data_IF_128204039536
#
_entry.id   IF_128204039536
#
_cell.length_a   1.000
_cell.length_b   1.000
_cell.length_c   1.000
_cell.angle_alpha   90.00
_cell.angle_beta   90.00
_cell.angle_gamma   90.00
#
_symmetry.space_group_name_H-M   'P 1'
#
loop_
_entity.id
_entity.type
_entity.pdbx_description
1 polymer ?
#
# COMPACT_ATOMS: atom_id res chain seq x y z
N UNK A 1 33.57 2.07 -10.72
CA UNK A 1 32.97 0.72 -10.97
C UNK A 1 31.92 0.86 -10.91
N UNK A 2 30.77 1.04 -11.79
CA UNK A 2 29.58 1.17 -11.76
C UNK A 2 28.98 -0.12 -11.18
N UNK A 3 28.24 -0.13 -9.96
CA UNK A 3 27.79 -1.42 -9.77
C UNK A 3 26.90 -1.81 -10.37
N UNK A 4 26.87 -3.39 -11.29
CA UNK A 4 26.21 -3.46 -11.98
C UNK A 4 24.50 -3.81 -11.23
N UNK A 5 23.69 -3.81 -11.64
CA UNK A 5 22.03 -4.23 -10.99
C UNK A 5 21.62 -3.35 -9.77
N UNK A 6 22.58 -2.32 -9.55
CA UNK A 6 21.72 -0.82 -8.58
C UNK A 6 20.23 -0.96 -8.49
N UNK A 7 19.67 -1.38 -7.86
CA UNK A 7 18.22 -0.87 -7.44
C UNK A 7 18.55 0.17 -6.25
N UNK A 8 17.13 1.38 -6.87
CA UNK A 8 16.41 2.61 -5.71
C UNK A 8 15.46 1.82 -5.55
N UNK A 9 15.18 1.81 -4.59
CA UNK A 9 13.58 1.88 -3.56
C UNK A 9 13.29 3.27 -2.79
N UNK A 10 12.55 3.80 -3.44
CA UNK A 10 12.02 4.90 -2.90
C UNK A 10 10.54 4.83 -1.42
N UNK A 11 10.92 5.76 -0.42
CA UNK A 11 9.38 5.54 0.76
C UNK A 11 10.36 4.10 1.13
N UNK A 12 11.65 3.89 1.42
CA UNK A 12 12.55 2.86 1.62
C UNK A 12 12.10 3.08 3.41
N UNK A 13 11.62 3.50 3.81
CA UNK A 13 11.21 3.99 5.23
C UNK A 13 10.08 3.23 5.95
N UNK A 14 8.97 3.29 5.11
CA UNK A 14 7.64 2.78 4.87
C UNK A 14 7.55 1.52 4.83
N UNK A 15 6.28 0.93 5.67
CA UNK A 15 6.59 -0.56 5.43
C UNK A 15 6.79 -1.81 4.31
N UNK A 16 6.37 -1.46 3.41
CA UNK A 16 6.78 -2.17 2.28
C UNK A 16 8.19 -1.70 1.21
N UNK A 17 8.22 -0.26 1.57
CA UNK A 17 9.53 -0.10 1.04
C UNK A 17 10.84 -1.12 2.18
N UNK A 18 10.51 -0.99 3.45
CA UNK A 18 11.55 -1.05 4.29
C UNK A 18 11.90 -2.93 4.15
N UNK A 19 10.52 -3.50 3.76
CA UNK A 19 10.67 -5.52 3.70
C UNK A 19 10.99 -5.38 2.22
N UNK A 20 10.54 -4.16 1.35
CA UNK A 20 11.54 -4.69 0.24
C UNK A 20 13.13 -4.39 0.04
N UNK A 21 13.43 -3.61 0.32
CA UNK A 21 14.92 -3.19 0.65
C UNK A 21 15.66 -4.54 1.85
N UNK A 22 14.58 -5.05 2.62
CA UNK A 22 15.25 -6.06 3.22
C UNK A 22 15.97 -7.33 2.33
N UNK A 23 14.44 -7.55 1.82
CA UNK A 23 14.43 -8.90 0.29
C UNK A 23 15.79 -8.04 -0.56
N UNK A 24 15.50 -7.19 -0.96
CA UNK A 24 16.79 -7.17 -2.05
C UNK A 24 18.21 -7.60 -1.90
N UNK A 25 18.52 -6.98 -0.36
CA UNK A 25 19.41 -7.23 0.26
C UNK A 25 19.82 -9.11 0.28
N UNK A 26 18.91 -9.44 0.44
CA UNK A 26 18.60 -11.07 0.76
C UNK A 26 18.94 -11.51 -0.53
N UNK A 27 18.74 -11.42 -1.55
CA UNK A 27 19.07 -11.86 -2.81
C UNK A 27 20.16 -11.41 -3.61
N UNK A 28 21.01 -10.25 -2.84
CA UNK A 28 22.41 -10.52 -3.36
C UNK A 28 22.48 -8.74 -4.33
N UNK A 29 21.09 -8.41 -4.25
CA UNK A 29 20.55 -7.36 -5.28
C UNK A 29 21.43 -5.75 -4.38
N UNK A 30 22.31 -5.07 -4.73
CA UNK A 30 22.61 -4.38 -4.42
C UNK A 30 21.67 -3.12 -4.47
N UNK A 31 21.34 -2.03 -3.15
CA UNK A 31 20.31 -1.31 -2.94
C UNK A 31 20.93 0.35 -2.21
N UNK A 32 19.97 0.94 -3.28
CA UNK A 32 19.63 2.24 -2.70
C UNK A 32 18.63 2.65 -1.72
N UNK A 33 18.43 2.75 -0.78
CA UNK A 33 17.23 3.13 0.38
C UNK A 33 16.82 4.64 0.08
N UNK A 34 15.90 5.14 -0.81
CA UNK A 34 15.56 6.82 -0.94
C UNK A 34 14.31 6.79 0.20
N UNK A 35 14.82 8.10 1.31
CA UNK A 35 13.95 8.54 2.31
C UNK A 35 14.15 10.12 2.05
N UNK A 36 13.04 10.73 2.56
CA UNK A 36 12.38 12.24 2.88
C UNK A 36 13.54 12.67 3.96
N UNK A 37 13.32 12.01 4.79
CA UNK A 37 14.24 12.48 6.24
C UNK A 37 15.51 11.39 6.63
N UNK A 38 16.45 11.63 6.24
CA UNK A 38 17.82 10.52 6.08
C UNK A 38 18.06 10.51 7.81
N UNK A 39 17.67 11.38 8.45
CA UNK A 39 18.43 11.63 10.56
C UNK A 39 17.77 10.29 10.83
N UNK A 40 16.48 9.52 10.78
CA UNK A 40 16.03 8.58 11.28
C UNK A 40 16.69 7.38 10.52
N UNK A 41 17.94 6.68 10.79
CA UNK A 41 18.43 5.68 10.62
C UNK A 41 17.66 4.00 11.18
N UNK A 42 16.84 4.53 12.05
CA UNK A 42 16.30 2.99 13.05
C UNK A 42 16.22 2.24 12.14
N UNK A 43 14.83 2.43 11.04
CA UNK A 43 14.35 1.42 9.98
C UNK A 43 16.02 0.26 9.43
N UNK A 44 17.16 0.94 8.80
CA UNK A 44 17.81 0.65 8.40
C UNK A 44 19.20 0.05 9.13
N UNK A 45 19.11 -0.09 10.72
CA UNK A 45 19.76 -0.65 11.43
C UNK A 45 20.57 -2.01 10.79
N UNK A 46 22.08 -2.48 10.72
CA UNK A 46 22.11 -3.34 10.39
C UNK A 46 21.89 -4.36 8.77
N UNK A 47 21.43 -3.33 7.65
CA UNK A 47 21.33 -3.45 6.73
C UNK A 47 22.28 -2.57 5.82
N UNK A 48 23.04 -3.70 4.87
CA UNK A 48 24.00 -3.53 3.95
C UNK A 48 23.36 -2.31 2.49
N UNK A 49 22.86 -1.54 2.90
CA UNK A 49 22.65 -0.29 1.61
C UNK A 49 22.71 0.92 1.78
N UNK A 50 23.06 1.77 0.28
CA UNK A 50 22.90 3.28 0.45
C UNK A 50 21.86 3.77 0.95
N UNK A 51 21.79 4.58 1.95
CA UNK A 51 20.95 5.74 2.48
C UNK A 51 20.88 6.79 1.82
N UNK A 52 19.77 7.12 0.76
CA UNK A 52 19.79 8.61 -0.08
C UNK A 52 18.71 9.87 0.66
N UNK A 53 18.94 10.57 0.85
CA UNK A 53 17.71 11.93 0.68
C UNK A 53 17.08 12.34 -0.94
N UNK A 54 16.10 11.95 -0.89
CA UNK A 54 15.08 12.28 -2.05
C UNK A 54 13.78 12.42 -1.49
N UNK A 55 13.00 13.44 -2.42
CA UNK A 55 11.58 13.79 -1.93
C UNK A 55 11.00 13.45 -3.68
N UNK A 56 9.89 12.55 -3.55
CA UNK A 56 8.75 12.56 -4.63
C UNK A 56 8.42 13.58 -5.49
N UNK A 57 8.11 15.13 -4.98
CA UNK A 57 7.68 16.11 -4.71
C UNK A 57 9.15 17.26 -5.63
N UNK A 58 10.59 16.69 -5.38
CA UNK A 58 11.76 17.36 -5.66
C UNK A 58 12.52 16.33 -6.52
N UNK A 59 11.86 16.64 -8.24
CA UNK A 59 12.32 15.99 -9.39
C UNK A 59 14.15 15.74 -9.02
N UNK A 60 14.59 17.23 -8.86
CA UNK A 60 16.35 17.22 -8.74
C UNK A 60 16.75 16.35 -7.89
N UNK A 61 16.14 16.27 -6.33
CA UNK A 61 16.61 15.28 -5.99
C UNK A 61 16.50 13.71 -6.12
N UNK A 62 15.28 13.12 -6.75
CA UNK A 62 15.32 11.98 -7.37
C UNK A 62 16.00 11.59 -8.78
N UNK A 63 16.85 12.66 -9.30
CA UNK A 63 17.59 12.44 -10.64
C UNK A 63 19.03 12.20 -9.87
N UNK A 64 19.10 13.05 -9.06
CA UNK A 64 20.13 13.07 -7.91
C UNK A 64 20.70 11.16 -7.54
N UNK A 65 19.78 10.65 -6.99
CA UNK A 65 19.00 9.26 -6.24
C UNK A 65 19.12 8.41 -7.47
N UNK A 66 18.87 8.34 -8.43
CA UNK A 66 18.82 7.77 -9.72
C UNK A 66 19.92 6.90 -9.97
N UNK A 67 21.09 8.23 -10.29
CA UNK A 67 22.24 8.29 -10.93
C UNK A 67 22.63 6.54 -10.40
N UNK A 68 23.21 6.08 -11.94
CA UNK A 68 23.90 4.33 -12.02
C UNK A 68 22.74 3.60 -11.59
N UNK A 69 21.34 3.71 -11.09
CA UNK A 69 20.41 2.77 -10.81
C UNK A 69 20.03 2.13 -12.29
N UNK A 70 19.83 0.88 -12.54
CA UNK A 70 19.80 -0.21 -13.24
C UNK A 70 17.95 -0.15 -13.15
N UNK A 71 17.13 -0.90 -11.72
CA UNK A 71 16.17 -1.04 -11.54
C UNK A 71 15.48 -0.11 -10.07
N UNK A 72 14.31 0.50 -10.96
CA UNK A 72 13.74 1.31 -9.90
C UNK A 72 12.33 0.95 -9.45
N UNK A 73 12.29 1.00 -8.06
CA UNK A 73 11.40 0.25 -7.58
C UNK A 73 10.50 1.84 -6.69
N UNK A 74 9.22 2.21 -7.56
CA UNK A 74 8.64 3.72 -7.43
C UNK A 74 7.70 3.37 -6.35
N UNK A 75 7.95 2.90 -5.47
CA UNK A 75 7.22 2.88 -4.20
C UNK A 75 6.47 4.00 -3.15
N UNK A 76 7.25 5.08 -3.42
CA UNK A 76 7.09 6.14 -2.78
C UNK A 76 5.64 6.64 -2.80
N UNK A 77 4.93 7.21 -2.20
CA UNK A 77 3.37 7.49 -1.97
C UNK A 77 2.86 8.46 -0.98
N UNK A 78 1.92 8.98 -0.95
CA UNK A 78 1.32 9.11 -0.10
C UNK A 78 -0.16 8.64 0.40
N UNK A 79 -0.09 7.91 1.32
CA UNK A 79 -0.90 6.83 1.43
C UNK A 79 -2.58 7.78 2.48
N UNK A 80 -3.11 8.10 2.14
CA UNK A 80 -4.25 8.94 2.94
C UNK A 80 -5.47 8.48 2.81
N UNK A 81 -6.67 8.34 3.37
CA UNK A 81 -7.91 7.99 3.01
C UNK A 81 -9.14 9.55 3.32
N UNK A 82 -8.22 10.44 4.39
CA UNK A 82 -8.32 11.85 4.48
C UNK A 82 -7.62 12.87 4.71
N UNK A 83 -7.84 14.03 4.32
CA UNK A 83 -6.89 15.28 4.58
C UNK A 83 -8.11 16.61 5.01
N UNK A 84 -7.68 17.52 5.22
CA UNK A 84 -8.48 19.09 4.98
C UNK A 84 -8.48 19.42 3.67
N UNK A 85 -7.32 19.21 3.12
CA UNK A 85 -7.30 19.11 1.51
C UNK A 85 -7.10 18.49 0.49
N UNK A 86 -7.81 17.21 0.28
CA UNK A 86 -7.98 16.34 0.04
C UNK A 86 -7.06 16.24 -1.70
N UNK A 87 -7.79 17.19 -2.35
CA UNK A 87 -7.03 17.03 -3.73
C UNK A 87 -5.42 17.46 -3.78
N UNK A 88 -4.86 19.04 -2.76
CA UNK A 88 -4.12 19.44 -2.50
C UNK A 88 -2.99 18.04 -1.92
N UNK A 89 -3.62 17.55 -0.75
CA UNK A 89 -2.42 16.85 0.55
C UNK A 89 -2.23 15.38 -0.27
N UNK A 90 -3.51 14.88 -1.27
CA UNK A 90 -3.41 13.59 -1.64
C UNK A 90 -2.97 13.48 -3.01
N UNK A 91 -3.80 13.85 -4.18
CA UNK A 91 -3.77 14.03 -5.39
C UNK A 91 -3.15 14.19 -6.43
N UNK A 92 -2.92 15.78 -6.17
CA UNK A 92 -1.60 16.43 -6.55
C UNK A 92 -0.80 16.19 -6.43
N UNK A 93 0.05 15.81 -5.02
CA UNK A 93 1.12 15.21 -4.41
C UNK A 93 1.32 14.22 -4.98
N UNK A 94 0.47 12.96 -4.98
CA UNK A 94 0.82 11.88 -5.83
C UNK A 94 0.99 11.70 -6.91
N UNK A 95 0.29 12.69 -8.09
CA UNK A 95 0.13 13.14 -9.61
C UNK A 95 1.64 13.56 -10.04
N UNK A 96 2.16 14.80 -8.99
CA UNK A 96 3.39 15.17 -9.21
C UNK A 96 4.38 14.30 -9.31
N UNK A 97 4.22 13.61 -7.92
CA UNK A 97 5.32 12.82 -7.44
C UNK A 97 5.63 11.72 -8.67
N UNK A 98 4.28 11.19 -9.19
CA UNK A 98 4.57 9.64 -10.33
C UNK A 98 5.26 10.55 -11.37
N UNK A 99 4.88 11.79 -11.57
CA UNK A 99 5.39 12.63 -12.80
C UNK A 99 7.30 12.81 -12.52
N UNK A 100 7.26 13.10 -11.59
CA UNK A 100 8.73 13.46 -11.18
C UNK A 100 9.14 12.04 -10.97
N UNK A 101 8.56 11.29 -10.71
CA UNK A 101 9.73 9.51 -10.98
C UNK A 101 10.05 9.05 -11.71
N UNK A 102 9.00 9.28 -13.04
CA UNK A 102 9.46 8.80 -14.15
C UNK A 102 10.11 9.73 -14.78
N UNK A 103 9.54 11.00 -14.78
CA UNK A 103 10.91 11.51 -15.70
C UNK A 103 12.00 11.80 -15.31
N UNK A 104 12.31 12.02 -13.89
CA UNK A 104 13.98 11.54 -13.47
C UNK A 104 14.29 10.13 -13.40
N UNK A 105 13.81 9.28 -13.94
CA UNK A 105 14.09 7.89 -14.07
C UNK A 105 14.54 7.98 -15.78
N UNK A 106 13.57 8.42 -16.25
CA UNK A 106 14.09 8.86 -17.92
C UNK A 106 15.36 9.45 -18.34
N UNK A 107 15.64 10.54 -17.18
CA UNK A 107 17.35 11.56 -17.48
C UNK A 107 18.01 10.66 -16.75
N UNK A 108 17.87 9.68 -15.47
CA UNK A 108 19.01 8.96 -15.44
C UNK A 108 19.48 7.58 -16.08
N UNK A 109 18.56 7.41 -17.13
CA UNK A 109 18.68 6.27 -17.81
C UNK A 109 18.68 5.18 -17.13
N UNK A 110 17.87 4.63 -16.27
CA UNK A 110 16.89 3.47 -15.37
C UNK A 110 16.23 2.92 -16.88
N UNK A 111 16.31 1.55 -16.55
CA UNK A 111 15.82 0.61 -17.57
C UNK A 111 14.93 0.40 -17.11
N UNK A 112 14.25 -0.09 -16.20
CA UNK A 112 12.84 -1.27 -15.60
C UNK A 112 12.40 -0.46 -14.43
N UNK A 113 11.28 0.32 -14.19
CA UNK A 113 10.64 0.60 -13.18
C UNK A 113 9.67 -0.42 -12.46
N UNK A 114 9.61 -0.41 -12.09
CA UNK A 114 8.07 -1.24 -10.71
C UNK A 114 7.44 -0.53 -10.23
N UNK A 115 6.41 0.02 -10.80
CA UNK A 115 5.37 1.08 -10.25
C UNK A 115 4.50 0.66 -9.32
N UNK A 116 4.58 1.36 -8.11
CA UNK A 116 3.71 1.00 -7.08
C UNK A 116 2.06 1.28 -6.89
N UNK A 117 1.18 0.75 -7.89
CA UNK A 117 -0.67 1.07 -8.33
C UNK A 117 -0.53 0.77 -6.94
N UNK A 118 -2.22 0.26 -6.63
CA UNK A 118 -3.11 0.14 -5.54
C UNK A 118 -4.37 -1.07 -6.38
N UNK A 119 -4.82 -1.76 -5.35
CA UNK A 119 -5.96 -1.99 -6.45
C UNK A 119 -7.63 -1.27 -5.89
N UNK A 120 -6.98 -0.11 -5.16
CA UNK A 120 -7.93 1.40 -5.70
C UNK A 120 -7.73 1.67 -6.93
N UNK A 121 -7.03 1.35 -8.15
CA UNK A 121 -7.12 1.61 -9.39
C UNK A 121 -7.21 0.50 -10.48
N UNK A 122 -8.27 -0.58 -9.74
CA UNK A 122 -9.14 -1.50 -10.47
C UNK A 122 -10.78 -0.84 -10.27
N UNK A 123 -10.98 -1.70 -11.31
CA UNK A 123 -12.74 -1.75 -11.85
C UNK A 123 -12.98 -2.70 -11.04
N UNK A 124 -13.88 -2.48 -10.07
CA UNK A 124 -15.23 -3.26 -9.00
C UNK A 124 -16.24 -4.16 -9.84
N UNK A 125 -16.49 -3.76 -11.11
CA UNK A 125 -17.93 -4.03 -11.55
C UNK A 125 -17.94 -5.32 -11.61
N UNK A 126 -17.24 -6.51 -11.89
CA UNK A 126 -17.57 -7.93 -11.46
C UNK A 126 -16.62 -7.86 -10.55
N UNK A 127 -17.10 -9.14 -10.22
CA UNK A 127 -16.20 -10.49 -9.64
C UNK A 127 -15.91 -11.86 -9.47
N UNK A 128 -14.31 -12.31 -9.54
CA UNK A 128 -13.69 -11.66 -8.66
C UNK A 128 -13.27 -10.94 -9.46
N UNK A 129 -12.49 -9.83 -9.07
CA UNK A 129 -11.89 -8.61 -10.23
C UNK A 129 -11.03 -8.97 -10.66
N UNK A 130 -10.07 -8.22 -11.72
CA UNK A 130 -9.16 -8.93 -12.43
C UNK A 130 -8.50 -7.28 -13.28
N UNK A 131 -7.35 -7.91 -13.66
CA UNK A 131 -6.30 -6.21 -14.14
C UNK A 131 -7.43 -6.09 -15.52
N UNK A 132 -7.79 -7.08 -16.12
CA UNK A 132 -8.59 -6.84 -17.81
C UNK A 132 -9.63 -5.66 -17.46
N UNK A 133 -10.67 -5.69 -16.45
CA UNK A 133 -11.76 -4.89 -16.30
C UNK A 133 -11.59 -3.29 -16.46
N UNK A 134 -9.76 -3.34 -16.75
CA UNK A 134 -9.44 -1.76 -16.78
C UNK A 134 -9.07 -0.83 -15.55
N UNK A 135 -9.65 0.30 -15.53
CA UNK A 135 -9.43 1.29 -14.61
C UNK A 135 -10.54 1.67 -13.65
N UNK A 136 -10.76 1.79 -12.08
CA UNK A 136 -11.89 2.96 -11.35
C UNK A 136 -12.02 3.62 -12.35
N UNK A 137 -13.98 3.82 -12.16
CA UNK A 137 -14.36 4.35 -12.95
C UNK A 137 -14.86 5.36 -11.67
N UNK A 138 -15.16 4.94 -10.07
CA UNK A 138 -15.56 5.71 -9.07
C UNK A 138 -14.49 7.21 -8.66
N UNK A 139 -15.01 7.88 -8.98
CA UNK A 139 -13.87 9.86 -8.70
C UNK A 139 -14.41 10.22 -7.10
N UNK A 140 -15.13 9.42 -6.39
CA UNK A 140 -15.32 9.75 -5.17
C UNK A 140 -14.38 9.93 -4.24
N UNK A 141 -13.25 9.38 -4.27
CA UNK A 141 -11.99 9.26 -3.67
C UNK A 141 -10.62 9.82 -3.47
N UNK A 142 -10.41 10.42 -3.32
CA UNK A 142 -8.75 11.18 -3.89
C UNK A 142 -7.93 10.48 -3.72
N UNK A 143 -7.48 9.88 -2.95
CA UNK A 143 -6.69 8.42 -3.03
C UNK A 143 -6.67 7.57 -3.93
N UNK A 144 -7.72 7.09 -4.35
CA UNK A 144 -8.36 6.37 -5.16
C UNK A 144 -8.34 6.75 -6.65
N UNK A 145 -8.51 8.42 -6.67
CA UNK A 145 -8.21 8.97 -8.27
C UNK A 145 -6.90 9.25 -8.56
N UNK A 146 -6.05 9.29 -7.19
CA UNK A 146 -4.69 9.87 -7.76
C UNK A 146 -4.50 8.25 -8.21
N UNK A 147 -3.92 6.86 -7.46
CA UNK A 147 -3.75 5.80 -8.00
C UNK A 147 -4.30 5.65 -9.25
N UNK A 148 -5.28 5.95 -9.60
CA UNK A 148 -5.93 5.44 -10.88
C UNK A 148 -5.22 6.26 -12.00
N UNK A 149 -4.75 7.59 -11.90
CA UNK A 149 -4.65 8.63 -12.37
C UNK A 149 -3.24 8.86 -12.22
N UNK A 150 -2.26 8.40 -11.74
CA UNK A 150 -0.89 8.16 -11.24
C UNK A 150 -0.75 6.50 -12.34
N UNK A 151 -1.43 5.67 -11.80
CA UNK A 151 -0.88 4.61 -12.83
C UNK A 151 -0.97 4.95 -14.23
N UNK A 152 -1.79 5.30 -14.75
CA UNK A 152 -2.11 5.97 -16.51
C UNK A 152 -1.14 6.75 -16.69
N UNK A 153 -0.78 8.01 -16.05
CA UNK A 153 0.33 8.66 -15.81
C UNK A 153 1.68 8.29 -15.89
N UNK A 154 2.12 7.15 -15.48
CA UNK A 154 3.08 6.41 -15.47
C UNK A 154 3.61 5.44 -16.33
N UNK A 155 2.47 4.73 -16.89
CA UNK A 155 2.25 3.93 -18.48
C UNK A 155 2.59 5.24 -19.49
N UNK A 156 1.83 6.42 -19.54
CA UNK A 156 2.12 7.07 -20.24
C UNK A 156 3.05 8.11 -20.99
N UNK A 157 3.90 8.19 -19.39
CA UNK A 157 5.37 8.45 -19.68
C UNK A 157 6.07 7.32 -19.27
N UNK A 158 6.00 6.42 -19.54
CA UNK A 158 7.24 5.56 -19.56
C UNK A 158 7.15 4.89 -21.08
N UNK A 159 6.47 4.91 -21.54
CA UNK A 159 5.82 4.64 -23.38
C UNK A 159 6.64 5.57 -24.05
N UNK A 160 6.44 6.97 -23.42
CA UNK A 160 7.07 8.17 -24.22
C UNK A 160 8.34 8.40 -23.86
N UNK A 161 8.98 7.63 -22.42
CA UNK A 161 10.96 7.84 -22.84
C UNK A 161 10.81 6.63 -23.05
N UNK A 162 10.25 5.18 -23.49
CA UNK A 162 10.95 4.04 -23.58
C UNK A 162 11.73 3.45 -23.20
N UNK A 163 10.71 3.42 -21.68
CA UNK A 163 11.28 3.06 -20.21
C UNK A 163 9.88 1.72 -20.11
N UNK A 164 10.70 0.72 -19.52
CA UNK A 164 9.89 -0.70 -19.36
C UNK A 164 9.62 -0.28 -17.61
N UNK A 165 8.22 -0.25 -18.07
CA UNK A 165 7.40 -0.24 -16.76
C UNK A 165 6.26 -1.54 -16.17
N UNK A 166 6.13 -1.89 -15.15
CA UNK A 166 5.47 -2.97 -15.01
C UNK A 166 4.48 -2.50 -13.59
N UNK A 167 3.41 -2.47 -13.40
CA UNK A 167 2.67 -1.67 -12.54
C UNK A 167 2.39 -3.48 -11.38
N UNK A 168 2.37 -2.80 -10.21
CA UNK A 168 1.85 -3.74 -8.95
C UNK A 168 0.76 -3.39 -8.31
N UNK A 169 -0.35 -3.78 -7.99
CA UNK A 169 -1.39 -3.36 -7.45
C UNK A 169 -2.01 -4.16 -6.26
N UNK A 170 -1.35 -3.50 -4.71
CA UNK A 170 -0.93 -4.44 -3.39
C UNK A 170 -2.56 -4.63 -3.23
N UNK A 171 -3.19 -5.32 -2.40
CA UNK A 171 -4.43 -5.10 -1.38
C UNK A 171 -4.04 -4.82 -0.29
N UNK A 172 -4.29 -4.88 0.86
CA UNK A 172 -4.49 -4.58 2.34
C UNK A 172 -3.64 -5.09 2.71
N UNK A 173 -2.16 -4.41 2.79
CA UNK A 173 -0.80 -4.84 3.22
C UNK A 173 -0.72 -4.73 4.93
N UNK A 174 -0.53 -5.82 5.49
CA UNK A 174 0.29 -6.33 6.81
C UNK A 174 1.17 -6.54 7.53
N UNK A 175 1.87 -6.94 8.39
CA UNK A 175 3.17 -8.13 8.58
C UNK A 175 4.05 -6.99 9.15
N UNK A 176 5.21 -7.72 9.72
CA UNK A 176 6.21 -7.13 10.37
C UNK A 176 7.04 -6.24 9.71
N UNK A 177 8.29 -5.40 10.26
CA UNK A 177 8.82 -4.59 9.90
C UNK A 177 7.81 -3.19 9.52
N UNK A 178 6.84 -2.83 10.47
CA UNK A 178 6.52 -1.84 9.94
C UNK A 178 7.07 -0.86 10.89
N UNK A 179 7.29 0.49 10.60
CA UNK A 179 8.03 1.72 11.64
C UNK A 179 6.21 2.49 11.85
N UNK A 180 6.19 3.30 12.79
CA UNK A 180 5.26 4.09 12.75
C UNK A 180 5.39 5.39 12.07
N UNK A 181 4.08 5.73 11.04
CA UNK A 181 3.10 5.75 11.67
C UNK A 181 2.46 4.09 10.74
N UNK A 182 1.74 3.29 11.11
CA UNK A 182 1.05 1.99 10.74
C UNK A 182 0.37 2.92 9.64
N UNK A 183 -0.17 1.97 8.30
CA UNK A 183 -0.56 2.06 7.19
C UNK A 183 -2.33 2.22 7.55
N UNK A 184 -3.51 2.60 6.72
CA UNK A 184 -4.67 2.74 6.84
C UNK A 184 -5.13 1.81 7.46
N UNK A 185 -4.77 0.32 6.49
CA UNK A 185 -5.03 -0.76 6.48
C UNK A 185 -4.66 -1.80 7.78
N UNK A 186 -3.61 -1.42 8.11
CA UNK A 186 -2.97 -2.39 9.45
C UNK A 186 -3.19 -1.73 10.63
N UNK A 187 -3.96 -0.04 10.38
CA UNK A 187 -4.24 0.52 11.30
C UNK A 187 -6.01 -0.51 11.64
N UNK A 188 -6.73 -1.00 10.89
CA UNK A 188 -8.12 -1.55 11.09
C UNK A 188 -7.51 -2.75 12.47
N UNK A 189 -6.14 -2.91 12.01
CA UNK A 189 -5.91 -4.58 13.00
C UNK A 189 -5.48 -4.29 14.15
N UNK A 190 -4.89 -3.14 14.13
CA UNK A 190 -5.11 -2.40 15.81
C UNK A 190 -6.09 -1.63 16.53
N UNK A 191 -6.65 -1.24 15.64
CA UNK A 191 -8.22 -0.84 16.31
C UNK A 191 -9.06 -1.91 16.75
N UNK A 192 -9.05 -3.21 16.05
CA UNK A 192 -9.42 -4.65 16.46
C UNK A 192 -8.62 -4.95 18.00
N UNK A 193 -7.53 -4.92 17.78
CA UNK A 193 -6.52 -5.28 19.38
C UNK A 193 -7.42 -4.23 20.37
N UNK A 194 -7.11 -2.85 20.07
CA UNK A 194 -7.83 -1.69 21.23
C UNK A 194 -9.28 -2.01 21.37
N UNK A 195 -9.82 -2.70 20.65
CA UNK A 195 -11.71 -2.84 20.89
C UNK A 195 -12.02 -1.58 20.34
N UNK A 196 -11.59 -0.98 19.50
CA UNK A 196 -12.58 0.32 18.53
C UNK A 196 -12.89 0.06 17.61
N UNK A 197 -13.85 -1.17 17.06
CA UNK A 197 -14.59 -1.56 16.31
C UNK A 197 -15.83 -2.00 16.51
N UNK A 198 -16.52 -1.69 16.90
CA UNK A 198 -17.68 -2.05 17.85
C UNK A 198 -18.66 -2.60 16.32
N UNK A 199 -18.83 -1.70 15.52
CA UNK A 199 -19.47 -1.84 14.09
C UNK A 199 -19.04 -2.50 12.83
N UNK A 200 -19.72 -3.04 12.51
CA UNK A 200 -19.36 -3.53 11.43
C UNK A 200 -19.92 -2.72 9.87
N UNK A 201 -19.52 -3.01 9.04
CA UNK A 201 -19.58 -1.79 7.61
C UNK A 201 -19.95 -3.14 6.76
N UNK A 202 -20.08 -3.98 6.51
CA UNK A 202 -20.43 -4.96 5.80
C UNK A 202 -19.46 -5.18 4.36
N UNK A 203 -18.15 -4.89 4.96
CA UNK A 203 -17.08 -4.82 3.86
C UNK A 203 -16.21 -6.13 3.83
N UNK A 204 -15.72 -6.53 2.63
CA UNK A 204 -14.27 -7.48 3.25
C UNK A 204 -13.10 -7.15 2.47
N UNK A 205 -12.08 -7.65 3.18
CA UNK A 205 -10.97 -7.24 3.22
C UNK A 205 -10.24 -7.46 2.73
N UNK A 206 -9.16 -7.42 1.77
CA UNK A 206 -8.47 -9.08 1.36
C UNK A 206 -6.92 -8.30 1.91
N UNK A 207 -6.56 -9.28 3.01
CA UNK A 207 -5.43 -9.33 3.95
C UNK A 207 -3.70 -9.67 2.91
N UNK A 208 -2.75 -8.95 2.84
CA UNK A 208 -2.14 -9.76 2.50
C UNK A 208 -0.70 -9.52 3.34
N UNK A 209 0.20 -9.90 3.53
CA UNK A 209 1.65 -10.21 4.06
C UNK A 209 2.36 -9.05 3.20
N UNK A 210 3.01 -8.34 4.10
CA UNK A 210 3.70 -7.42 3.30
C UNK A 210 5.32 -7.71 2.68
N UNK A 211 5.74 -8.83 3.47
CA UNK A 211 6.14 -9.72 2.51
C UNK A 211 6.52 -10.76 1.07
N UNK A 212 5.11 -10.84 1.34
CA UNK A 212 4.92 -11.23 -0.01
C UNK A 212 4.85 -10.20 -1.34
N UNK A 213 3.98 -9.55 -1.23
CA UNK A 213 3.63 -7.81 -1.76
C UNK A 213 5.50 -7.54 -2.03
N UNK A 214 6.69 -7.48 -1.38
CA UNK A 214 7.73 -7.06 -1.34
C UNK A 214 8.80 -8.23 -2.54
N UNK A 215 8.08 -9.64 -2.41
CA UNK A 215 8.77 -10.84 -3.06
C UNK A 215 8.05 -10.30 -4.13
N UNK A 216 6.65 -9.95 -4.91
CA UNK A 216 6.01 -9.66 -6.00
C UNK A 216 6.69 -8.95 -6.84
N UNK A 217 6.89 -7.76 -5.99
CA UNK A 217 7.60 -6.66 -6.69
C UNK A 217 9.17 -7.08 -7.02
N UNK A 218 9.73 -7.70 -6.97
CA UNK A 218 10.86 -8.94 -7.01
C UNK A 218 11.26 -9.11 -8.42
N UNK A 219 9.83 -10.08 -7.99
CA UNK A 219 9.49 -11.11 -9.04
C UNK A 219 8.63 -9.83 -10.75
N UNK A 220 8.13 -9.20 -10.03
CA UNK A 220 7.91 -7.61 -11.30
C UNK A 220 9.22 -7.36 -11.87
N UNK A 221 9.54 -6.69 -11.37
CA UNK A 221 11.35 -6.67 -12.05
C UNK A 221 12.15 -7.70 -12.60
N UNK A 222 11.66 -9.01 -12.30
CA UNK A 222 12.73 -9.97 -12.62
C UNK A 222 11.49 -10.53 -14.04
N UNK A 223 10.69 -10.67 -13.69
CA UNK A 223 9.67 -11.41 -14.64
C UNK A 223 8.26 -10.76 -15.15
N UNK A 224 8.48 -9.87 -14.83
CA UNK A 224 7.01 -8.45 -15.11
C UNK A 224 7.01 -8.61 -16.79
N UNK A 225 5.78 -8.44 -17.34
CA UNK A 225 6.18 -8.17 -18.85
C UNK A 225 5.43 -6.71 -18.64
N UNK A 226 6.68 -5.72 -19.59
CA UNK A 226 6.32 -4.24 -19.91
C UNK A 226 4.86 -4.15 -20.30
N UNK A 227 4.67 -2.94 -19.56
CA UNK A 227 3.03 -2.58 -19.68
C UNK A 227 2.09 -3.04 -19.04
N UNK A 228 2.35 -4.01 -18.70
CA UNK A 228 1.00 -4.98 -18.01
C UNK A 228 0.99 -4.78 -16.42
N UNK A 229 0.34 -4.84 -15.85
CA UNK A 229 -0.55 -5.09 -14.49
C UNK A 229 -0.52 -6.38 -13.53
N UNK A 230 -0.15 -5.98 -12.35
CA UNK A 230 -0.10 -7.60 -11.67
C UNK A 230 -0.63 -7.18 -10.20
N UNK A 231 -1.72 -8.19 -9.72
CA UNK A 231 -2.55 -8.07 -8.71
C UNK A 231 -1.94 -8.62 -7.71
N UNK A 232 -1.03 -7.81 -6.48
CA UNK A 232 -0.63 -8.53 -5.46
C UNK A 232 -1.59 -9.04 -4.51
N UNK A 233 -2.38 -9.85 -4.15
CA UNK A 233 -3.54 -9.85 -2.99
C UNK A 233 -3.33 -11.33 -3.27
N UNK A 234 -4.59 -11.73 -1.50
CA UNK A 234 -4.69 -12.89 -1.46
C UNK A 234 -5.81 -13.68 -2.30
N UNK A 235 -5.93 -14.90 -2.37
CA UNK A 235 -7.15 -15.55 -2.70
C UNK A 235 -8.33 -15.49 -2.06
N UNK A 236 -8.39 -15.36 -0.80
CA UNK A 236 -9.49 -14.88 0.00
C UNK A 236 -9.68 -13.34 0.74
N UNK A 237 -10.75 -13.05 0.65
CA UNK A 237 -11.16 -12.15 1.64
C UNK A 237 -11.85 -12.51 2.73
N UNK A 238 -12.05 -11.31 3.97
CA UNK A 238 -12.11 -11.67 4.82
C UNK A 238 -13.01 -10.56 5.64
N UNK A 239 -13.81 -10.92 6.25
CA UNK A 239 -14.72 -9.90 7.19
C UNK A 239 -14.20 -9.14 8.02
N UNK A 240 -14.06 -7.82 8.51
CA UNK A 240 -14.03 -7.68 9.91
C UNK A 240 -14.39 -8.03 11.46
N UNK A 241 -15.70 -9.16 11.27
CA UNK A 241 -16.14 -9.73 12.15
C UNK A 241 -15.23 -11.48 12.08
N UNK A 242 -14.69 -11.97 10.93
CA UNK A 242 -13.87 -12.87 10.40
C UNK A 242 -12.64 -12.53 11.05
N UNK A 243 -12.14 -11.53 10.77
CA UNK A 243 -11.03 -11.05 11.27
C UNK A 243 -10.76 -10.80 13.07
N UNK A 244 -11.72 -10.34 13.80
CA UNK A 244 -11.92 -10.32 15.08
C UNK A 244 -11.98 -11.99 15.38
N UNK A 245 -12.74 -13.00 14.98
CA UNK A 245 -12.18 -14.10 15.87
C UNK A 245 -11.17 -14.70 15.48
N UNK A 246 -10.15 -13.64 14.83
CA UNK A 246 -8.98 -14.39 14.80
C UNK A 246 -7.92 -13.82 16.21
N UNK A 247 -8.29 -12.76 16.56
CA UNK A 247 -7.71 -12.09 17.38
C UNK A 247 -8.52 -12.92 18.83
N UNK A 248 -9.78 -12.98 18.53
CA UNK A 248 -10.00 -14.06 20.16
C UNK A 248 -9.77 -14.81 20.08
N UNK A 249 -8.90 -15.76 19.17
CA UNK A 249 -8.46 -17.02 19.09
C UNK A 249 -7.10 -16.90 20.00
N UNK A 250 -6.32 -15.47 19.25
CA UNK A 250 -5.49 -15.61 19.34
C UNK A 250 -4.85 -15.31 21.07
N UNK A 251 -5.78 -14.25 21.36
CA UNK A 251 -5.98 -13.66 22.21
C UNK A 251 -6.94 -13.43 23.48
N UNK A 252 -7.42 -14.30 24.38
CA UNK A 252 -8.39 -14.94 24.54
C UNK A 252 -8.73 -13.68 26.04
N UNK A 253 -7.58 -13.58 26.43
CA UNK A 253 -7.32 -12.24 27.58
C UNK A 253 -7.47 -11.26 27.10
N UNK A 254 -7.73 -10.51 25.59
CA UNK A 254 -8.37 -9.36 25.55
C UNK A 254 -10.15 -9.28 25.37
N UNK A 255 -10.80 -10.46 25.49
CA UNK A 255 -11.89 -10.41 25.58
C UNK A 255 -12.63 -9.49 24.18
N UNK A 256 -12.13 -9.87 23.40
CA UNK A 256 -12.46 -9.09 22.29
C UNK A 256 -14.10 -9.19 21.93
N UNK A 257 -14.72 -8.32 21.57
CA UNK A 257 -16.17 -7.94 21.24
C UNK A 257 -16.27 -7.97 19.84
N UNK A 258 -17.07 -9.21 19.29
CA UNK A 258 -17.46 -9.19 17.36
C UNK A 258 -18.62 -7.92 17.08
N UNK A 259 -17.61 -7.18 16.36
CA UNK A 259 -18.43 -5.40 15.70
C UNK A 259 -19.74 -6.25 15.23
N UNK A 260 -21.08 -5.48 15.31
CA UNK A 260 -22.36 -5.53 15.39
C UNK A 260 -22.59 -4.79 14.17
N UNK A 261 -23.53 -5.55 12.91
CA UNK A 261 -23.79 -5.26 11.95
C UNK A 261 -25.13 -4.47 11.88
N UNK A 262 -24.78 -2.96 11.71
CA UNK A 262 -26.05 -2.40 11.30
C UNK A 262 -26.83 -1.65 10.55
N UNK A 263 -28.21 -1.59 10.67
CA UNK A 263 -28.56 -1.18 9.16
C UNK A 263 -28.11 0.16 8.43
N UNK A 264 -27.76 0.44 7.25
CA UNK A 264 -26.74 1.58 6.65
C UNK A 264 -27.80 3.21 7.22
N UNK A 265 -29.14 3.31 7.17
CA UNK A 265 -29.59 4.29 7.67
C UNK A 265 -28.79 4.96 8.79
N UNK A 266 -28.87 3.93 10.00
CA UNK A 266 -28.11 4.23 11.43
C UNK A 266 -26.31 4.10 10.96
N UNK A 267 -25.49 3.68 10.18
CA UNK A 267 -24.39 3.99 9.72
C UNK A 267 -24.16 5.02 9.28
N UNK A 268 -25.19 6.02 8.59
CA UNK A 268 -24.81 7.17 7.54
C UNK A 268 -25.19 8.21 8.85
N UNK A 269 -26.40 7.87 9.50
CA UNK A 269 -26.57 8.97 11.18
C UNK A 269 -24.99 8.94 11.66
N UNK A 270 -24.34 7.97 12.07
CA UNK A 270 -23.34 7.73 12.87
C UNK A 270 -21.99 8.53 12.23
N UNK A 271 -22.02 8.06 10.91
CA UNK A 271 -21.07 9.09 10.10
C UNK A 271 -21.34 10.52 9.98
N UNK A 272 -22.33 10.37 10.35
CA UNK A 272 -22.88 12.36 9.91
C UNK A 272 -22.72 12.99 11.54
N UNK A 273 -22.33 12.33 12.33
CA UNK A 273 -22.94 12.84 13.71
C UNK A 273 -21.36 13.06 14.21
N UNK A 274 -20.11 11.80 13.78
CA UNK A 274 -18.82 12.15 13.52
C UNK A 274 -17.87 12.75 12.89
N UNK A 275 -18.34 13.16 11.33
CA UNK A 275 -18.12 14.05 10.73
C UNK A 275 -18.42 15.68 11.45
N UNK A 276 -19.30 15.85 11.67
CA UNK A 276 -20.10 17.07 12.25
C UNK A 276 -19.38 17.68 13.42
N UNK A 277 -18.42 16.90 14.66
CA UNK A 277 -17.83 16.64 15.63
C UNK A 277 -16.50 16.62 15.09
N UNK A 278 -16.32 16.12 14.04
CA UNK A 278 -14.82 16.60 13.16
C UNK A 278 -14.33 17.90 12.79
N UNK A 279 -15.64 18.36 12.31
CA UNK A 279 -15.26 20.20 11.81
C UNK A 279 -15.00 21.04 13.13
N UNK A 280 -15.77 20.70 14.54
CA UNK A 280 -15.10 21.37 15.48
C UNK A 280 -14.01 21.01 16.32
N UNK A 281 -13.24 19.97 16.48
CA UNK A 281 -12.41 18.61 17.20
C UNK A 281 -10.86 18.94 16.09
N UNK A 282 -11.23 19.25 14.97
CA UNK A 282 -9.91 19.26 14.40
C UNK A 282 -9.23 17.97 13.90
N UNK A 283 -10.37 16.77 14.65
CA UNK A 283 -9.66 15.40 14.64
C UNK A 283 -10.19 14.79 13.29
N UNK A 284 -9.37 13.87 12.51
CA UNK A 284 -10.07 13.13 11.45
C UNK A 284 -11.02 12.00 12.13
N UNK A 285 -12.40 12.09 11.24
CA UNK A 285 -13.72 11.18 12.01
C UNK A 285 -12.96 9.66 11.36
N UNK A 286 -13.21 8.49 12.49
CA UNK A 286 -12.85 7.46 12.42
C UNK A 286 -14.01 6.90 11.39
N UNK A 287 -15.17 7.63 10.79
CA UNK A 287 -15.81 7.02 9.00
C UNK A 287 -16.30 8.19 8.66
N UNK A 288 -16.89 8.40 7.28
CA UNK A 288 -17.43 9.66 7.06
C UNK A 288 -19.01 8.38 6.07
N UNK A 289 -19.47 9.82 5.76
CA UNK A 289 -21.10 9.01 5.24
C UNK A 289 -20.11 9.01 3.74
N UNK A 290 -19.32 9.12 2.94
CA UNK A 290 -18.91 8.89 1.77
C UNK A 290 -18.07 7.56 1.65
N UNK A 291 -17.34 7.20 3.09
CA UNK A 291 -16.70 5.78 3.43
C UNK A 291 -17.83 4.82 3.21
N UNK A 292 -18.93 5.07 3.74
CA UNK A 292 -20.44 4.21 3.87
C UNK A 292 -20.91 3.73 2.74
N UNK A 293 -20.63 4.92 1.66
CA UNK A 293 -21.17 4.91 0.46
C UNK A 293 -20.93 4.29 -0.98
N UNK A 294 -18.94 4.45 -0.53
CA UNK A 294 -18.06 3.92 -1.06
C UNK A 294 -17.78 2.58 -0.64
N UNK A 295 -17.58 2.29 0.28
CA UNK A 295 -16.85 0.89 1.06
C UNK A 295 -18.21 -0.20 1.52
N UNK A 296 -19.31 0.34 1.97
CA UNK A 296 -20.08 -0.65 2.79
C UNK A 296 -20.93 -1.69 1.71
N UNK A 297 -20.20 -3.30 2.14
CA UNK A 297 -20.65 -4.02 0.72
C UNK A 297 -19.61 -4.00 -0.14
N UNK A 298 -18.70 -3.41 -0.51
CA UNK A 298 -17.50 -4.09 -0.92
C UNK A 298 -16.69 -5.16 -1.09
N UNK A 299 -16.70 -6.06 -2.16
CA UNK A 299 -15.93 -7.23 -1.85
C UNK A 299 -14.99 -7.54 -2.53
N UNK A 300 -13.49 -7.33 -1.52
CA UNK A 300 -12.08 -7.31 -2.19
C UNK A 300 -11.53 -8.75 -2.55
N UNK A 301 -12.35 -9.61 -3.48
CA UNK A 301 -12.04 -10.81 -3.86
C UNK A 301 -11.59 -10.02 -5.37
N UNK A 302 -10.36 -10.96 -5.66
CA UNK A 302 -9.09 -10.54 -6.41
C UNK A 302 -8.83 -12.18 -7.42
N UNK A 303 -9.08 -12.15 -8.68
CA UNK A 303 -8.25 -12.56 -9.21
C UNK A 303 -6.67 -12.83 -9.78
N UNK A 304 -5.92 -13.80 -8.82
CA UNK A 304 -4.46 -13.25 -8.86
C UNK A 304 -3.83 -14.44 -10.01
N UNK A 305 -4.63 -14.93 -10.69
CA UNK A 305 -4.07 -15.92 -11.20
C UNK A 305 -2.93 -15.68 -12.62
N UNK A 306 -3.03 -14.50 -12.95
CA UNK A 306 -1.67 -13.57 -13.85
C UNK A 306 -0.53 -13.46 -13.02
N UNK A 307 -0.47 -13.10 -12.14
CA UNK A 307 0.87 -12.59 -11.01
C UNK A 307 1.07 -14.53 -11.07
N UNK A 308 0.20 -15.12 -10.67
CA UNK A 308 0.91 -16.63 -10.59
C UNK A 308 1.07 -17.34 -11.45
N UNK A 309 0.59 -17.38 -12.87
CA UNK A 309 1.24 -17.44 -14.03
C UNK A 309 2.68 -17.38 -14.66
N UNK A 310 2.68 -15.62 -14.68
CA UNK A 310 3.77 -14.85 -15.09
C UNK A 310 4.61 -14.78 -14.16
N UNK A 311 4.33 -14.29 -13.31
CA UNK A 311 5.48 -14.21 -12.11
C UNK A 311 6.00 -15.31 -11.39
N UNK A 312 5.27 -16.42 -10.84
CA UNK A 312 5.24 -17.37 -10.30
C UNK A 312 4.86 -16.67 -8.86
N UNK A 313 3.68 -15.86 -8.35
CA UNK A 313 3.56 -15.08 -7.29
C UNK A 313 2.82 -16.46 -6.17
N UNK A 314 3.54 -16.34 -5.08
CA UNK A 314 2.67 -17.34 -4.42
C UNK A 314 2.26 -16.73 -2.79
N UNK A 315 1.42 -15.78 -2.68
CA UNK A 315 1.43 -15.62 -1.64
C UNK A 315 1.13 -16.64 -0.11
N UNK A 316 1.50 -16.30 1.21
CA UNK A 316 0.79 -17.20 2.06
C UNK A 316 -1.02 -16.88 2.24
N UNK A 317 -1.43 -17.25 2.89
CA UNK A 317 -2.90 -17.47 3.10
C UNK A 317 -3.13 -16.40 3.95
N UNK A 318 -4.36 -15.86 3.94
CA UNK A 318 -4.95 -14.37 4.71
C UNK A 318 -5.40 -14.52 6.24
N UNK A 319 -5.46 -15.37 6.94
CA UNK A 319 -5.42 -16.25 7.95
C UNK A 319 -4.29 -16.12 8.61
N UNK A 320 -3.20 -16.53 7.97
CA UNK A 320 -1.98 -17.02 8.82
C UNK A 320 -0.79 -15.25 8.51
N UNK A 321 -1.20 -14.73 7.29
CA UNK A 321 -1.04 -13.50 7.32
C UNK A 321 -1.59 -12.19 8.72
N UNK A 322 -2.81 -12.43 8.84
CA UNK A 322 -3.43 -11.78 10.11
C UNK A 322 -3.25 -12.31 11.44
N UNK A 323 -2.53 -13.92 11.45
CA UNK A 323 -2.57 -14.11 12.86
C UNK A 323 -0.51 -13.72 13.00
N UNK A 324 -0.13 -13.65 12.20
CA UNK A 324 1.33 -13.01 12.27
C UNK A 324 1.55 -11.25 12.51
N UNK A 325 0.41 -11.00 11.59
CA UNK A 325 0.32 -9.65 11.91
C UNK A 325 0.09 -8.96 13.27
N UNK A 326 -1.12 -9.81 13.50
CA UNK A 326 -1.91 -9.37 15.16
C UNK A 326 -0.58 -10.05 16.57
N UNK A 327 0.05 -10.94 16.04
CA UNK A 327 1.13 -11.05 17.35
C UNK A 327 2.01 -9.98 17.19
N UNK A 328 2.64 -9.87 15.96
CA UNK A 328 3.44 -8.86 15.55
C UNK A 328 3.26 -7.45 16.32
N UNK A 329 1.68 -6.95 16.10
CA UNK A 329 1.28 -5.49 16.85
C UNK A 329 1.62 -6.35 18.11
N UNK A 330 0.79 -7.32 18.99
CA UNK A 330 0.81 -7.34 20.11
C UNK A 330 2.23 -7.38 21.36
N UNK A 331 3.45 -7.52 20.10
CA UNK A 331 4.81 -7.67 20.89
C UNK A 331 5.40 -6.11 20.72
N UNK A 332 4.62 -5.43 19.70
CA UNK A 332 5.35 -4.11 20.11
C UNK A 332 4.39 -3.32 20.18
N UNK A 333 4.60 -3.16 21.90
CA UNK A 333 3.33 -1.99 22.87
C UNK A 333 3.66 -0.62 21.87
N UNK A 334 4.75 0.06 21.42
CA UNK A 334 4.85 1.42 20.53
C UNK A 334 3.68 1.09 19.14
N UNK A 335 3.36 0.25 18.57
CA UNK A 335 2.92 0.46 17.66
C UNK A 335 1.34 0.31 17.98
N UNK A 336 1.07 -0.36 19.36
CA UNK A 336 -0.49 -0.16 19.98
C UNK A 336 -0.64 1.38 20.41
N UNK A 337 0.03 2.08 20.64
CA UNK A 337 -0.18 3.09 20.97
C UNK A 337 -0.39 3.22 22.90
N UNK A 338 0.32 2.09 23.24
CA UNK A 338 0.76 1.90 24.85
C UNK A 338 1.93 1.70 25.07
#
# INVERSE_FOLDING_TARGET
MTQKNLALVTGANGHLGNNLVRLLISKGVPVRASVRNIKNKEPFEGLDCEVVQSDITDKQSLKRALEGVETFYAVGAVFKLWAKDPEKDIYNVNLEGTRNMIEAAAEAGVKRIVYLSSIAALNYSRLPTKESYGQNPDRRNMYYNSKNDGEKLAFELAKKHNIELVAVLPSAMIGSEAFAPLSVSYNILQLILQKQIPVETNITLNWIDVKDVAEGCYLAATKGVDGERYILANERCTSIRDTTKIGQRLFPELKLKLPVALPKPLLYLIAWIMQSISKISDKAPVITTRDIAMFSGLQQNFDISKARNELGFAPKNSEQAVTEAMVYLMNNKRLLGR
#
